data_IF_711424062394
#
_entry.id   IF_711424062394
#
_cell.length_a   1.000
_cell.length_b   1.000
_cell.length_c   1.000
_cell.angle_alpha   90.00
_cell.angle_beta   90.00
_cell.angle_gamma   90.00
#
_symmetry.space_group_name_H-M   'P 1'
#
loop_
_entity.id
_entity.type
_entity.pdbx_description
1 polymer ?
#
# COMPACT_ATOMS: atom_id res chain seq x y z
N UNK A 1 -18.74 1.79 7.05
CA UNK A 1 -18.67 1.49 6.56
C UNK A 1 -17.53 1.38 6.23
N UNK A 2 -16.92 1.26 5.93
CA UNK A 2 -16.36 0.48 5.54
C UNK A 2 -15.88 0.08 5.22
N UNK A 3 -15.60 -0.33 4.87
CA UNK A 3 -14.69 -1.12 4.28
C UNK A 3 -13.99 -1.52 4.00
N UNK A 4 -13.40 -2.05 4.63
CA UNK A 4 -12.51 -2.87 4.17
C UNK A 4 -12.07 -2.60 2.81
N UNK A 5 -11.91 -1.95 1.94
CA UNK A 5 -11.20 -1.36 1.20
C UNK A 5 -9.77 -1.53 0.72
N UNK A 6 -8.57 -2.33 -0.02
CA UNK A 6 -7.61 -2.91 -0.04
C UNK A 6 -6.97 -1.95 -1.79
N UNK A 7 -5.64 -1.38 -1.23
CA UNK A 7 -5.11 -1.14 -2.99
C UNK A 7 -4.24 -1.38 -2.95
N UNK A 8 -4.06 -1.42 -4.36
CA UNK A 8 -2.11 -2.34 -4.56
C UNK A 8 -1.34 -1.79 -4.58
N UNK A 9 -0.13 -1.72 -4.57
CA UNK A 9 0.92 -0.97 -4.76
C UNK A 9 0.61 0.14 -5.83
N UNK A 10 0.32 -0.48 -6.80
CA UNK A 10 0.09 0.71 -8.37
C UNK A 10 -0.85 1.69 -7.67
N UNK A 11 -1.65 1.41 -7.20
CA UNK A 11 -3.15 1.99 -7.00
C UNK A 11 -2.66 3.13 -5.63
N UNK A 12 -2.01 2.71 -5.12
CA UNK A 12 -1.47 3.53 -3.94
C UNK A 12 -0.35 4.80 -4.61
N UNK A 13 0.35 4.34 -5.71
CA UNK A 13 1.22 4.91 -5.76
C UNK A 13 0.49 6.29 -6.38
N UNK A 14 -0.51 5.86 -7.61
CA UNK A 14 -1.35 6.93 -7.93
C UNK A 14 -2.51 7.65 -6.81
N UNK A 15 -2.57 7.26 -5.84
CA UNK A 15 -3.65 8.26 -4.81
C UNK A 15 -2.52 8.86 -4.19
N UNK A 16 -0.85 9.20 -4.37
CA UNK A 16 -0.06 9.96 -3.77
C UNK A 16 0.61 11.03 -5.04
N UNK A 17 -0.21 10.59 -5.90
CA UNK A 17 0.16 11.26 -7.30
C UNK A 17 1.98 11.01 -7.72
N UNK A 18 1.87 9.87 -7.67
CA UNK A 18 3.70 9.56 -7.79
C UNK A 18 4.73 9.77 -6.87
N UNK A 19 3.71 10.49 -5.80
CA UNK A 19 4.72 11.10 -4.72
C UNK A 19 5.60 9.65 -4.18
N UNK A 20 4.94 8.85 -4.27
CA UNK A 20 5.51 7.52 -3.64
C UNK A 20 5.49 6.72 -4.63
N UNK A 21 6.46 6.06 -5.75
CA UNK A 21 6.98 5.29 -6.39
C UNK A 21 6.11 3.50 -5.90
N UNK A 22 6.35 2.63 -6.69
CA UNK A 22 6.25 1.40 -6.41
C UNK A 22 7.54 0.42 -6.14
N UNK A 23 7.87 1.30 -6.60
CA UNK A 23 9.38 0.83 -6.32
C UNK A 23 9.88 1.21 -4.44
N UNK A 24 10.08 2.00 -4.07
CA UNK A 24 9.58 3.15 -2.77
C UNK A 24 8.91 2.29 -1.97
N UNK A 25 7.85 1.40 -2.66
CA UNK A 25 6.83 1.07 -1.69
C UNK A 25 7.54 -0.64 -1.43
N UNK A 26 7.80 -1.05 -2.37
CA UNK A 26 8.54 -2.46 -2.18
C UNK A 26 9.74 -2.23 -0.95
N UNK A 27 10.75 -0.91 -1.52
CA UNK A 27 11.95 -1.02 -0.74
C UNK A 27 11.08 -1.12 0.94
N UNK A 28 10.26 -0.12 0.73
CA UNK A 28 10.09 0.09 2.64
C UNK A 28 9.42 -1.68 2.87
N UNK A 29 8.56 -1.90 2.29
CA UNK A 29 8.30 -3.42 2.46
C UNK A 29 9.48 -4.65 3.35
N UNK A 30 10.58 -4.36 2.61
CA UNK A 30 11.88 -4.77 2.30
C UNK A 30 12.50 -4.91 3.68
N UNK A 31 12.06 -3.27 4.15
CA UNK A 31 12.76 -2.96 5.54
C UNK A 31 11.75 -2.53 6.62
N UNK A 32 10.85 -2.97 6.34
CA UNK A 32 9.41 -3.03 7.40
C UNK A 32 9.11 -2.11 8.02
N UNK A 33 9.18 -0.71 7.03
CA UNK A 33 8.85 0.13 7.17
C UNK A 33 7.58 1.46 5.84
N UNK A 34 6.72 2.01 6.69
CA UNK A 34 5.60 2.35 6.06
C UNK A 34 4.66 1.92 5.85
N UNK A 35 3.46 1.81 5.34
CA UNK A 35 2.42 1.58 5.41
C UNK A 35 1.80 0.33 5.94
N UNK A 36 0.92 -0.14 6.58
CA UNK A 36 1.16 -1.54 6.81
C UNK A 36 0.40 -1.78 5.77
N UNK A 37 0.72 -3.65 5.05
CA UNK A 37 0.34 -4.28 4.08
C UNK A 37 -0.21 -5.61 4.53
N UNK A 38 -1.17 -5.93 3.48
CA UNK A 38 -1.34 -7.71 3.57
C UNK A 38 -1.10 -8.25 2.28
N UNK A 39 0.12 -9.28 2.82
CA UNK A 39 0.00 -10.22 1.34
C UNK A 39 -1.04 -11.75 1.34
N UNK A 40 -1.53 -11.67 0.40
CA UNK A 40 -2.09 -12.80 -0.18
C UNK A 40 -2.01 -13.46 -1.16
N UNK A 41 -1.26 -14.55 -0.87
CA UNK A 41 -0.56 -15.37 -2.17
C UNK A 41 0.46 -14.35 -2.65
N UNK A 42 0.46 -14.29 -3.76
CA UNK A 42 1.51 -13.78 -4.71
C UNK A 42 0.91 -12.37 -4.37
N UNK A 43 -0.03 -11.39 -4.08
CA UNK A 43 -1.03 -10.13 -4.28
C UNK A 43 -0.52 -9.13 -2.81
N UNK A 44 0.20 -8.08 -2.70
CA UNK A 44 0.14 -7.60 -1.84
C UNK A 44 -0.69 -6.03 -1.91
N UNK A 45 -1.69 -6.10 -0.90
CA UNK A 45 -2.51 -4.87 -1.04
C UNK A 45 -2.31 -4.17 0.42
N UNK A 46 -2.58 -3.16 0.65
CA UNK A 46 -2.65 -1.80 1.39
C UNK A 46 -4.23 -1.40 2.00
N UNK A 47 -4.19 -1.76 2.72
CA UNK A 47 -5.69 -0.99 3.71
C UNK A 47 -6.15 0.00 3.74
N UNK A 48 -6.94 0.64 3.11
CA UNK A 48 -7.03 1.85 2.99
C UNK A 48 -7.35 2.56 4.16
N UNK A 49 -7.91 2.34 4.90
CA UNK A 49 -7.46 2.76 6.72
C UNK A 49 -6.37 2.98 6.55
N UNK A 50 -5.49 2.09 6.60
CA UNK A 50 -4.49 2.70 7.45
C UNK A 50 -3.20 3.71 6.23
N UNK A 51 -3.49 3.76 5.71
CA UNK A 51 -3.35 4.91 4.62
C UNK A 51 -3.89 5.84 4.93
N UNK A 52 -4.70 6.20 5.53
CA UNK A 52 -5.74 7.61 6.26
C UNK A 52 -5.37 7.87 7.12
N UNK A 53 -4.41 6.96 8.13
CA UNK A 53 -4.47 7.32 9.71
C UNK A 53 -3.44 8.38 9.60
#
# INVERSE_FOLDING_TARGET
MSDGKFLTAEEVSERYRGGVSVGTLRNWRAMKIGPSFVKIGKAVLYPVVELEA
#
